data_IF_264066485086
#
_entry.id   IF_264066485086
#
_cell.length_a   1.000
_cell.length_b   1.000
_cell.length_c   1.000
_cell.angle_alpha   90.00
_cell.angle_beta   90.00
_cell.angle_gamma   90.00
#
_symmetry.space_group_name_H-M   'P 1'
#
loop_
_entity.id
_entity.type
_entity.pdbx_description
1 polymer ?
#
# COMPACT_ATOMS: atom_id res chain seq x y z
N UNK A 1 21.30 -3.46 -24.66
CA UNK A 1 20.03 -4.10 -25.04
C UNK A 1 19.29 -3.45 -24.02
N UNK A 2 17.60 -3.46 -24.73
CA UNK A 2 17.05 -3.15 -23.80
C UNK A 2 16.69 -3.61 -22.27
N UNK A 3 16.50 -3.39 -21.33
CA UNK A 3 16.23 -4.29 -20.31
C UNK A 3 14.53 -4.15 -20.18
N UNK A 4 13.36 -5.33 -20.00
CA UNK A 4 12.72 -5.28 -20.43
C UNK A 4 12.14 -5.52 -18.81
N UNK A 5 11.18 -4.26 -18.94
CA UNK A 5 9.77 -4.10 -17.27
C UNK A 5 9.76 -5.28 -16.45
N UNK A 6 9.85 -4.80 -15.24
CA UNK A 6 9.44 -6.36 -14.52
C UNK A 6 8.64 -5.87 -13.36
N UNK A 7 7.76 -6.17 -12.74
CA UNK A 7 7.07 -5.92 -11.80
C UNK A 7 7.95 -5.87 -10.15
N UNK A 8 7.89 -4.86 -8.94
CA UNK A 8 8.45 -5.51 -8.39
C UNK A 8 8.25 -6.61 -7.23
N UNK A 9 9.32 -7.13 -6.56
CA UNK A 9 9.27 -8.59 -6.02
C UNK A 9 7.70 -8.27 -4.79
N UNK A 10 6.93 -9.61 -4.59
CA UNK A 10 6.06 -9.48 -4.21
C UNK A 10 4.15 -8.92 -4.46
N UNK A 11 4.49 -8.29 -5.86
CA UNK A 11 3.66 -7.67 -6.02
C UNK A 11 3.31 -8.56 -7.63
N UNK A 12 1.93 -8.53 -8.22
CA UNK A 12 1.37 -8.84 -9.00
C UNK A 12 0.05 -7.96 -9.76
N UNK A 13 -0.05 -8.44 -11.56
CA UNK A 13 -1.27 -7.93 -11.51
C UNK A 13 -2.12 -8.62 -11.78
N UNK A 14 -3.55 -7.86 -11.81
CA UNK A 14 -4.86 -8.76 -11.98
C UNK A 14 -5.56 -8.45 -12.89
N UNK A 15 -5.60 -9.92 -13.69
CA UNK A 15 -6.54 -10.08 -14.69
C UNK A 15 -8.15 -9.30 -14.62
N UNK A 16 -9.10 -9.07 -16.07
CA UNK A 16 -9.85 -8.63 -16.35
C UNK A 16 -11.07 -9.53 -14.74
N UNK A 17 -10.96 -10.63 -15.24
CA UNK A 17 -11.54 -11.50 -14.38
C UNK A 17 -11.38 -11.71 -12.54
N UNK A 18 -10.00 -11.53 -12.31
CA UNK A 18 -9.55 -11.57 -11.31
C UNK A 18 -10.06 -10.34 -10.31
N UNK A 19 -10.16 -9.21 -11.16
CA UNK A 19 -10.62 -7.86 -10.78
C UNK A 19 -11.96 -7.56 -10.40
N UNK A 20 -13.02 -8.10 -11.79
CA UNK A 20 -14.05 -8.58 -11.19
C UNK A 20 -14.83 -9.18 -10.28
N UNK A 21 -13.93 -10.64 -9.85
CA UNK A 21 -14.45 -11.21 -8.73
C UNK A 21 -13.80 -10.37 -7.37
N UNK A 22 -13.02 -10.11 -7.69
CA UNK A 22 -12.72 -9.12 -6.38
C UNK A 22 -13.63 -7.83 -6.21
N UNK A 23 -14.33 -7.42 -6.95
CA UNK A 23 -15.13 -6.11 -6.66
C UNK A 23 -16.14 -6.50 -6.57
N UNK A 24 -17.22 -7.92 -6.67
CA UNK A 24 -17.84 -8.76 -6.18
C UNK A 24 -17.59 -8.70 -4.66
N UNK A 25 -17.20 -9.19 -4.02
CA UNK A 25 -16.28 -9.34 -2.72
C UNK A 25 -16.51 -8.12 -1.82
N UNK A 26 -16.14 -6.68 -2.42
CA UNK A 26 -16.14 -5.42 -1.92
C UNK A 26 -17.63 -5.14 -1.84
N UNK A 27 -18.21 -5.45 -2.68
CA UNK A 27 -19.70 -4.94 -2.75
C UNK A 27 -20.32 -5.51 -1.84
N UNK A 28 -20.51 -6.70 -1.75
CA UNK A 28 -21.10 -7.68 -0.70
C UNK A 28 -20.75 -7.08 0.97
N UNK A 29 -19.11 -6.48 1.63
CA UNK A 29 -19.02 -6.29 2.61
C UNK A 29 -19.54 -4.51 2.42
N UNK A 30 -19.06 -3.75 1.55
CA UNK A 30 -19.82 -2.40 1.20
C UNK A 30 -21.34 -2.38 1.26
N UNK A 31 -22.11 -2.72 1.13
CA UNK A 31 -23.35 -2.98 1.14
C UNK A 31 -23.71 -3.77 2.60
N UNK A 32 -23.14 -4.56 3.21
CA UNK A 32 -23.29 -5.00 4.77
C UNK A 32 -22.67 -3.95 5.85
N UNK A 33 -21.86 -2.91 5.74
CA UNK A 33 -21.48 -2.25 6.25
C UNK A 33 -22.28 -0.68 6.31
N UNK A 34 -22.88 -0.35 5.35
CA UNK A 34 -23.71 0.60 4.94
C UNK A 34 -25.90 0.16 5.52
N UNK A 35 -25.53 -0.83 5.39
CA UNK A 35 -26.80 -1.44 6.23
C UNK A 35 -26.95 -1.12 7.54
N UNK A 36 -25.84 -1.40 7.90
CA UNK A 36 -25.45 -1.37 10.05
C UNK A 36 -24.88 0.48 10.03
N UNK A 37 -25.10 1.60 9.07
CA UNK A 37 -24.66 2.73 9.08
C UNK A 37 -23.45 2.92 8.96
N UNK A 38 -22.56 2.30 9.13
CA UNK A 38 -21.43 2.41 8.97
C UNK A 38 -20.93 3.52 7.44
N UNK A 39 -20.31 4.62 8.20
CA UNK A 39 -19.64 5.72 6.80
C UNK A 39 -18.45 4.89 6.20
N UNK A 40 -18.01 4.75 4.65
CA UNK A 40 -16.65 4.72 4.15
C UNK A 40 -16.04 6.09 4.93
N UNK A 41 -14.73 5.72 4.94
CA UNK A 41 -13.46 6.77 4.92
C UNK A 41 -12.07 6.24 4.59
N UNK A 42 -11.29 7.21 3.55
CA UNK A 42 -10.21 6.69 2.98
C UNK A 42 -8.98 7.69 3.63
N UNK A 43 -8.23 6.89 3.98
CA UNK A 43 -6.94 7.76 4.49
C UNK A 43 -5.65 7.92 3.60
N UNK A 44 -4.73 8.41 3.12
CA UNK A 44 -3.76 8.70 2.32
C UNK A 44 -2.45 7.36 2.54
N UNK A 45 -2.42 6.50 1.64
CA UNK A 45 -1.44 5.82 1.72
C UNK A 45 0.01 5.71 2.27
N UNK A 46 0.39 6.42 2.65
CA UNK A 46 1.38 6.68 3.59
C UNK A 46 0.83 7.75 4.65
N UNK A 47 1.68 7.98 5.79
CA UNK A 47 1.57 8.67 6.94
C UNK A 47 2.56 8.52 7.61
N UNK A 48 2.95 9.64 8.35
CA UNK A 48 3.79 10.38 8.79
C UNK A 48 4.92 9.10 9.75
N UNK A 49 6.06 9.27 9.61
CA UNK A 49 6.99 8.05 10.42
C UNK A 49 6.94 7.70 11.97
N UNK A 50 6.22 9.08 12.46
CA UNK A 50 6.14 9.70 14.04
C UNK A 50 4.42 8.51 14.24
N UNK A 51 3.14 8.37 13.15
CA UNK A 51 2.05 7.85 13.23
C UNK A 51 2.27 6.53 13.77
N UNK A 52 3.16 5.85 12.65
CA UNK A 52 3.24 4.91 12.47
C UNK A 52 3.97 3.79 13.55
N UNK A 53 4.81 4.44 14.07
CA UNK A 53 6.12 3.46 14.63
C UNK A 53 6.14 3.36 15.90
N UNK A 54 6.99 2.11 16.39
CA UNK A 54 6.05 1.54 17.41
C UNK A 54 4.77 1.45 17.85
N UNK A 55 3.80 1.61 17.11
CA UNK A 55 2.78 0.92 17.21
C UNK A 55 3.03 -0.54 17.18
N UNK A 56 3.36 -1.21 15.91
CA UNK A 56 3.61 -2.68 15.86
C UNK A 56 4.76 -3.66 16.74
N UNK A 57 5.29 -2.80 17.41
CA UNK A 57 6.38 -3.95 18.07
C UNK A 57 8.09 -3.80 17.34
N UNK A 58 8.65 -4.05 17.31
CA UNK A 58 9.85 -3.87 17.12
C UNK A 58 10.06 -4.69 15.65
N UNK A 59 9.63 -5.78 15.62
CA UNK A 59 9.75 -6.48 14.00
C UNK A 59 8.42 -6.24 13.60
N UNK A 60 7.47 -4.86 13.83
CA UNK A 60 6.59 -5.03 13.32
C UNK A 60 7.22 -3.49 12.17
N UNK A 61 7.69 -3.32 13.05
CA UNK A 61 8.67 -1.29 12.52
C UNK A 61 9.71 -1.73 11.37
N UNK A 62 10.17 -2.50 11.19
CA UNK A 62 10.96 -3.59 10.30
C UNK A 62 10.54 -3.95 8.98
N UNK A 63 8.90 -4.03 9.28
CA UNK A 63 8.16 -4.74 7.98
C UNK A 63 7.64 -3.20 6.95
N UNK A 64 7.71 -2.09 7.89
CA UNK A 64 7.57 -0.69 6.72
C UNK A 64 7.73 -0.25 5.96
N UNK A 65 7.11 0.24 4.98
CA UNK A 65 8.04 0.48 3.31
C UNK A 65 8.43 2.03 3.87
N UNK A 66 9.57 2.64 4.31
CA UNK A 66 9.82 3.74 4.35
C UNK A 66 10.14 4.90 3.00
N UNK A 67 9.34 5.65 2.65
CA UNK A 67 9.85 6.89 1.69
C UNK A 67 11.12 7.41 1.72
N UNK A 68 11.64 7.52 1.21
CA UNK A 68 12.81 8.26 1.16
C UNK A 68 12.12 10.12 0.52
N UNK A 69 12.97 10.69 1.61
CA UNK A 69 13.09 12.12 1.87
C UNK A 69 13.65 12.86 0.59
N UNK A 70 12.86 13.81 -0.49
CA UNK A 70 13.06 13.87 -1.91
C UNK A 70 14.45 14.76 -2.04
N UNK A 71 15.16 15.37 -0.63
CA UNK A 71 16.29 16.03 -0.75
C UNK A 71 17.62 14.77 -0.23
N UNK A 72 17.58 13.87 0.10
CA UNK A 72 18.13 12.84 0.49
C UNK A 72 18.65 12.43 -0.84
N UNK A 73 18.03 12.11 -2.00
CA UNK A 73 18.08 11.57 -3.44
C UNK A 73 19.51 11.57 -3.85
N UNK A 74 20.34 12.77 -3.70
CA UNK A 74 21.62 12.93 -3.96
C UNK A 74 22.44 12.49 -2.76
N UNK A 75 21.91 12.78 -1.81
CA UNK A 75 23.21 12.04 -0.52
C UNK A 75 23.89 11.11 -0.43
N UNK A 76 23.21 9.81 -1.39
CA UNK A 76 23.73 8.55 -1.60
C UNK A 76 24.51 8.49 -3.23
N UNK A 77 24.16 9.53 -3.73
CA UNK A 77 25.31 9.64 -5.21
C UNK A 77 26.30 10.25 -5.26
N UNK A 78 27.09 10.61 -3.69
CA UNK A 78 28.73 11.07 -3.77
C UNK A 78 29.33 9.55 -3.82
N UNK A 79 29.40 9.09 -5.03
CA UNK A 79 30.77 7.94 -5.06
C UNK A 79 29.85 7.35 -6.76
#
# INVERSE_FOLDING_TARGET
MAVKPSIPKGTRDFSPNEVAQRNYIFNILKSSFELYGFQPIETPSFENSETLMGKYGEEGDRLIFKILNSGDYLSKTSE
#
